data_IF_699336401194
#
_entry.id   IF_699336401194
#
_cell.length_a   1.000
_cell.length_b   1.000
_cell.length_c   1.000
_cell.angle_alpha   90.00
_cell.angle_beta   90.00
_cell.angle_gamma   90.00
#
_symmetry.space_group_name_H-M   'P 1'
#
loop_
_entity.id
_entity.type
_entity.pdbx_description
1 polymer ?
#
# COMPACT_ATOMS: atom_id res chain seq x y z
N UNK A 1 15.31 -60.47 -20.65
CA UNK A 1 14.93 -61.32 -19.74
C UNK A 1 13.76 -60.53 -18.82
N UNK A 2 12.28 -60.80 -19.05
CA UNK A 2 11.53 -60.67 -18.25
C UNK A 2 11.10 -60.69 -17.10
N UNK A 3 10.85 -60.18 -16.32
CA UNK A 3 9.72 -60.67 -14.77
C UNK A 3 9.76 -59.51 -14.08
N UNK A 4 8.59 -58.26 -14.43
CA UNK A 4 7.16 -58.66 -13.94
C UNK A 4 6.43 -58.96 -12.71
N UNK A 5 6.67 -57.90 -12.33
CA UNK A 5 5.76 -58.39 -10.30
C UNK A 5 4.59 -57.70 -10.93
N UNK A 6 3.07 -58.47 -10.53
CA UNK A 6 1.81 -58.47 -11.31
C UNK A 6 1.25 -57.86 -9.68
N UNK A 7 -0.08 -57.23 -10.46
CA UNK A 7 -1.44 -57.05 -9.77
C UNK A 7 -1.70 -58.15 -8.74
N UNK A 8 -2.38 -58.20 -7.60
CA UNK A 8 -3.54 -58.09 -7.48
C UNK A 8 -4.37 -57.82 -6.09
N UNK A 9 -5.54 -56.91 -5.83
CA UNK A 9 -6.14 -57.07 -5.06
C UNK A 9 -6.62 -57.56 -3.79
N UNK A 10 -6.83 -56.42 -2.92
CA UNK A 10 -8.57 -56.67 -1.70
C UNK A 10 -8.78 -55.36 -1.89
N UNK A 11 -10.63 -55.52 -2.18
CA UNK A 11 -11.64 -54.72 -2.40
C UNK A 11 -12.03 -54.57 -0.74
N UNK A 12 -12.52 -53.03 -0.47
CA UNK A 12 -13.69 -53.14 0.72
C UNK A 12 -13.83 -51.52 0.75
N UNK A 13 -14.86 -51.08 -0.12
CA UNK A 13 -16.14 -51.25 -0.52
C UNK A 13 -16.46 -50.66 0.70
N UNK A 14 -17.36 -49.09 0.97
CA UNK A 14 -18.77 -48.61 1.66
C UNK A 14 -19.01 -48.82 3.25
N UNK A 15 -19.63 -47.91 4.09
CA UNK A 15 -20.43 -47.52 4.52
C UNK A 15 -20.38 -45.92 4.94
N UNK A 16 -21.15 -44.87 3.70
CA UNK A 16 -22.25 -44.52 3.53
C UNK A 16 -22.68 -43.92 5.06
N UNK A 17 -22.66 -42.70 5.66
CA UNK A 17 -23.57 -41.65 6.40
C UNK A 17 -24.12 -40.45 5.59
N UNK A 18 -24.88 -40.31 5.10
CA UNK A 18 -25.50 -39.04 4.96
C UNK A 18 -27.00 -38.87 6.67
N UNK A 19 -27.12 -37.68 6.40
CA UNK A 19 -27.77 -36.73 5.93
C UNK A 19 -28.13 -35.70 7.05
N UNK A 20 -27.89 -34.24 6.52
CA UNK A 20 -29.13 -33.44 7.05
C UNK A 20 -28.39 -32.09 7.80
N UNK A 21 -28.69 -31.24 6.56
CA UNK A 21 -29.79 -29.78 6.26
C UNK A 21 -29.33 -28.62 7.81
N UNK A 22 -28.18 -27.93 7.27
CA UNK A 22 -28.27 -26.54 8.10
C UNK A 22 -28.07 -25.73 7.14
N UNK A 23 -29.06 -24.79 7.00
CA UNK A 23 -29.16 -24.01 6.26
C UNK A 23 -28.87 -22.55 6.66
N UNK A 24 -27.28 -21.72 5.98
CA UNK A 24 -26.77 -20.43 6.87
C UNK A 24 -25.98 -19.92 5.44
N UNK A 25 -27.08 -19.28 4.67
CA UNK A 25 -26.45 -18.14 3.66
C UNK A 25 -25.87 -17.19 4.68
N UNK A 26 -24.90 -17.81 4.89
CA UNK A 26 -23.29 -16.25 5.14
C UNK A 26 -23.24 -15.74 4.04
N UNK A 27 -24.32 -14.51 3.48
CA UNK A 27 -23.69 -13.34 2.66
C UNK A 27 -22.35 -12.98 3.78
N UNK A 28 -21.43 -13.58 3.56
CA UNK A 28 -20.12 -12.86 3.48
C UNK A 28 -19.71 -11.79 2.55
N UNK A 29 -20.30 -10.69 2.93
CA UNK A 29 -19.80 -9.59 2.52
C UNK A 29 -18.41 -9.60 1.10
N UNK A 30 -19.02 -9.67 0.03
CA UNK A 30 -17.83 -9.30 -1.21
C UNK A 30 -17.78 -7.80 -0.64
N UNK A 31 -16.97 -7.31 0.15
CA UNK A 31 -16.99 -5.87 0.05
C UNK A 31 -15.92 -5.39 -1.45
N UNK A 32 -17.06 -4.78 -1.53
CA UNK A 32 -17.38 -4.36 -3.38
C UNK A 32 -15.57 -3.59 -3.30
N UNK A 33 -15.02 -4.96 -3.98
CA UNK A 33 -13.24 -4.26 -4.36
C UNK A 33 -13.90 -3.25 -4.91
N UNK A 34 -13.38 -2.18 -4.71
CA UNK A 34 -12.96 -0.72 -5.65
C UNK A 34 -12.66 -1.13 -6.42
N UNK A 35 -12.79 -1.12 -7.63
CA UNK A 35 -12.27 -1.03 -9.01
C UNK A 35 -11.36 -0.21 -9.34
N UNK A 36 -10.41 -0.54 -8.68
CA UNK A 36 -9.39 0.58 -8.91
C UNK A 36 -8.16 -0.57 -9.68
N UNK A 37 -8.60 -0.54 -11.00
CA UNK A 37 -7.45 -1.42 -11.77
C UNK A 37 -5.66 -1.57 -11.41
N UNK A 38 -5.58 -1.19 -9.91
CA UNK A 38 -4.11 -1.24 -9.15
C UNK A 38 -3.49 0.49 -9.28
N UNK A 39 -4.56 1.23 -9.77
CA UNK A 39 -4.48 3.03 -9.99
C UNK A 39 -4.60 3.23 -8.38
N UNK A 40 -3.93 4.09 -8.04
CA UNK A 40 -3.35 4.70 -6.62
C UNK A 40 -2.96 5.76 -6.31
N UNK A 41 -2.29 6.54 -5.07
CA UNK A 41 -1.86 7.33 -4.43
C UNK A 41 -1.12 6.66 -3.59
N UNK A 42 0.51 6.69 -3.76
CA UNK A 42 1.61 6.25 -2.50
C UNK A 42 2.27 7.26 -2.33
N UNK A 43 2.16 7.33 -1.37
CA UNK A 43 2.54 8.79 -0.02
C UNK A 43 3.97 7.85 0.84
N UNK A 44 5.09 7.92 -0.08
CA UNK A 44 6.56 7.42 0.72
C UNK A 44 7.35 8.46 1.13
N UNK A 45 7.64 8.55 2.52
CA UNK A 45 7.91 9.23 3.51
C UNK A 45 9.18 8.18 3.77
N UNK A 46 10.86 8.48 3.20
CA UNK A 46 11.24 7.85 3.64
C UNK A 46 12.04 8.44 4.45
N UNK A 47 13.37 7.77 5.45
CA UNK A 47 13.76 8.37 6.84
C UNK A 47 15.53 7.66 6.86
N UNK A 48 16.05 8.48 7.47
CA UNK A 48 17.13 7.50 7.94
C UNK A 48 16.60 7.03 9.51
N UNK A 49 17.93 5.97 10.21
CA UNK A 49 17.25 5.67 11.54
C UNK A 49 17.82 6.77 12.76
N UNK A 50 18.31 7.97 12.01
CA UNK A 50 18.85 8.82 12.57
C UNK A 50 18.28 10.17 12.19
N UNK A 51 16.90 10.56 12.94
CA UNK A 51 15.76 11.47 12.37
C UNK A 51 15.95 12.61 13.35
N UNK A 52 16.10 14.16 12.60
CA UNK A 52 16.55 15.54 12.98
C UNK A 52 15.02 15.49 13.10
N UNK A 53 14.98 16.60 14.30
CA UNK A 53 14.00 17.61 14.46
C UNK A 53 12.93 18.04 13.07
N UNK A 54 13.35 18.67 12.23
CA UNK A 54 12.72 18.91 10.87
C UNK A 54 12.18 17.16 10.36
N UNK A 55 12.82 16.13 10.25
CA UNK A 55 11.92 14.80 9.94
C UNK A 55 11.14 14.27 10.27
N UNK A 56 10.88 14.32 11.91
CA UNK A 56 9.43 14.12 12.71
C UNK A 56 8.80 15.01 12.66
N UNK A 57 9.10 16.16 12.00
CA UNK A 57 8.10 17.41 11.94
C UNK A 57 7.47 16.68 10.66
N UNK A 58 7.87 16.63 9.44
CA UNK A 58 7.67 15.96 8.33
C UNK A 58 6.92 14.80 8.13
N UNK A 59 7.08 13.98 8.91
CA UNK A 59 6.02 12.90 9.10
C UNK A 59 5.03 13.11 9.96
N UNK A 60 5.08 13.64 11.05
CA UNK A 60 4.07 14.12 11.96
C UNK A 60 2.82 15.00 10.98
N UNK A 61 3.55 15.94 10.32
CA UNK A 61 2.57 16.69 9.73
C UNK A 61 1.67 16.05 8.22
N UNK A 62 2.54 15.17 7.73
CA UNK A 62 2.43 13.87 6.40
C UNK A 62 0.96 12.95 7.16
N UNK A 63 1.30 12.45 8.11
CA UNK A 63 -0.08 11.73 8.72
C UNK A 63 -0.59 12.58 9.46
N UNK A 64 -0.82 13.39 9.64
CA UNK A 64 -1.96 14.39 9.90
C UNK A 64 -3.01 14.69 8.97
N UNK A 65 -2.30 15.08 8.07
CA UNK A 65 -2.77 15.45 7.12
C UNK A 65 -3.89 14.31 6.36
N UNK A 66 -2.81 13.67 5.82
CA UNK A 66 -3.58 12.08 5.65
C UNK A 66 -4.81 11.51 6.55
N UNK A 67 -4.50 11.39 7.48
CA UNK A 67 -5.97 11.43 9.02
C UNK A 67 -6.88 12.47 8.74
N UNK A 68 -6.34 13.27 8.54
CA UNK A 68 -7.94 14.86 8.58
C UNK A 68 -8.27 15.02 7.53
N UNK A 69 -7.36 14.54 6.02
CA UNK A 69 -8.45 15.38 5.08
C UNK A 69 -8.41 14.03 3.82
N UNK A 70 -8.33 12.67 4.09
CA UNK A 70 -8.09 11.49 3.04
C UNK A 70 -8.19 10.52 3.82
N UNK A 71 -8.61 10.41 5.04
CA UNK A 71 -9.52 8.94 5.65
C UNK A 71 -10.04 8.55 4.87
N UNK A 72 -10.73 8.89 4.10
CA UNK A 72 -11.73 7.68 2.95
C UNK A 72 -11.08 7.60 2.25
N UNK A 73 -10.31 8.64 1.35
CA UNK A 73 -9.66 7.63 0.29
C UNK A 73 -8.62 6.61 0.91
N UNK A 74 -8.23 6.87 1.84
CA UNK A 74 -6.88 5.77 2.91
C UNK A 74 -7.97 4.42 3.07
N UNK A 75 -9.40 4.38 3.46
CA UNK A 75 -9.81 3.84 3.68
C UNK A 75 -10.55 2.76 2.70
N UNK A 76 -10.70 3.38 1.24
CA UNK A 76 -10.96 3.24 0.02
C UNK A 76 -9.71 2.14 -0.45
N UNK A 77 -8.20 2.64 -0.23
CA UNK A 77 -7.27 2.16 -0.90
C UNK A 77 -6.71 3.12 -1.96
N UNK A 78 -7.06 4.11 -2.09
CA UNK A 78 -6.98 5.30 -3.12
C UNK A 78 -5.51 5.57 -2.61
N UNK A 79 -5.23 6.03 -1.31
CA UNK A 79 -4.29 6.23 -0.88
C UNK A 79 -3.58 5.65 -0.01
N UNK A 80 -2.07 5.54 -0.23
CA UNK A 80 -1.71 4.47 0.90
C UNK A 80 -0.26 5.57 1.43
N UNK A 81 -0.14 5.36 2.83
CA UNK A 81 1.14 6.11 3.28
C UNK A 81 1.94 4.78 3.51
N UNK A 82 2.87 5.45 3.41
CA UNK A 82 4.76 4.57 4.06
C UNK A 82 5.28 5.02 4.41
N UNK A 83 5.89 4.66 5.73
CA UNK A 83 7.51 5.30 6.19
C UNK A 83 8.39 4.50 5.93
N UNK A 84 9.81 4.82 5.65
CA UNK A 84 10.47 3.64 5.08
C UNK A 84 11.91 4.37 5.48
N UNK A 85 12.49 3.27 6.66
CA UNK A 85 13.78 2.95 6.95
C UNK A 85 15.00 3.36 5.73
N UNK A 86 15.09 4.24 5.28
CA UNK A 86 16.49 3.61 4.00
C UNK A 86 17.86 3.20 4.26
N UNK A 87 18.19 3.19 5.93
CA UNK A 87 19.55 2.41 5.85
C UNK A 87 18.90 0.73 6.11
N UNK A 88 17.63 0.64 6.51
CA UNK A 88 17.41 -0.97 6.60
C UNK A 88 17.44 -1.63 5.14
N UNK A 89 18.61 -2.43 5.21
CA UNK A 89 18.75 -3.35 3.69
C UNK A 89 17.60 -4.10 3.28
N UNK A 90 16.70 -4.12 4.01
CA UNK A 90 15.37 -4.73 3.39
C UNK A 90 14.54 -3.74 2.55
N UNK A 91 15.20 -2.80 2.78
CA UNK A 91 14.61 -1.64 1.68
C UNK A 91 15.18 -1.20 0.76
N UNK A 92 16.68 -1.42 -0.19
CA UNK A 92 17.24 -0.85 -0.80
C UNK A 92 16.95 -0.78 -1.91
N UNK A 93 15.65 -1.87 -2.43
CA UNK A 93 15.77 -1.68 -3.90
C UNK A 93 14.43 -0.70 -4.12
N UNK A 94 13.66 -0.16 -2.70
CA UNK A 94 12.47 0.93 -2.92
C UNK A 94 13.14 2.18 -2.95
N UNK A 95 14.78 2.16 -2.22
CA UNK A 95 15.30 3.37 -2.12
C UNK A 95 15.92 4.08 -3.00
N UNK A 96 16.51 2.99 -3.57
CA UNK A 96 17.22 3.17 -4.95
C UNK A 96 16.26 3.14 -6.16
N UNK A 97 15.04 2.83 -6.07
CA UNK A 97 13.58 3.47 -7.21
C UNK A 97 13.77 4.90 -6.94
N UNK A 98 13.58 5.64 -5.81
CA UNK A 98 13.17 7.02 -5.43
C UNK A 98 14.58 7.59 -5.55
N UNK A 99 15.84 6.97 -5.29
CA UNK A 99 16.59 7.91 -5.19
C UNK A 99 16.71 8.25 -3.38
N UNK A 100 16.23 7.86 -2.82
CA UNK A 100 15.69 8.02 -1.41
C UNK A 100 16.65 7.47 -0.52
N UNK A 101 18.40 8.12 -0.61
CA UNK A 101 19.00 7.68 0.29
C UNK A 101 19.33 8.04 1.48
N UNK A 102 18.12 9.29 2.00
CA UNK A 102 17.90 9.93 3.18
C UNK A 102 16.40 10.00 3.77
N UNK A 103 16.27 11.27 4.11
CA UNK A 103 15.21 11.81 4.18
C UNK A 103 14.07 11.89 2.85
N UNK A 104 12.82 11.33 2.58
CA UNK A 104 12.82 11.54 1.43
C UNK A 104 11.14 11.99 1.04
N UNK A 105 10.44 12.31 0.78
CA UNK A 105 8.80 12.59 0.91
C UNK A 105 8.45 12.09 -0.84
N UNK A 106 8.11 11.65 -1.06
CA UNK A 106 7.71 11.24 -2.19
C UNK A 106 5.69 10.96 -2.62
N UNK A 107 5.76 11.90 -3.18
CA UNK A 107 4.27 11.49 -3.84
C UNK A 107 4.10 10.47 -5.39
N UNK A 108 3.65 9.14 -5.37
CA UNK A 108 3.81 8.16 -6.42
C UNK A 108 2.55 8.15 -7.62
N UNK A 109 1.81 8.82 -8.19
CA UNK A 109 0.94 8.18 -8.47
C UNK A 109 0.59 6.93 -9.60
N UNK A 110 0.26 6.20 -9.45
CA UNK A 110 0.19 4.95 -10.12
C UNK A 110 -1.63 5.10 -10.65
N UNK A 111 -0.99 4.90 -12.54
CA UNK A 111 -2.18 5.13 -12.90
C UNK A 111 -2.46 3.88 -14.03
N UNK A 112 -2.93 3.01 -13.90
CA UNK A 112 -3.80 1.74 -15.38
C UNK A 112 -1.96 0.90 -15.42
N UNK A 113 -0.90 0.86 -14.14
CA UNK A 113 -0.35 0.49 -13.99
C UNK A 113 1.13 1.06 -14.18
N UNK A 114 1.22 2.47 -15.29
CA UNK A 114 2.51 3.30 -15.11
C UNK A 114 2.04 4.32 -13.70
N UNK A 115 4.02 4.52 -13.31
CA UNK A 115 4.55 4.98 -12.07
C UNK A 115 4.33 6.60 -12.91
N UNK A 116 4.18 7.95 -11.97
CA UNK A 116 4.80 8.61 -11.60
C UNK A 116 4.69 9.77 -10.56
N UNK A 117 6.00 9.72 -10.13
CA UNK A 117 5.91 10.37 -9.17
C UNK A 117 6.60 12.08 -9.02
N UNK A 118 6.35 12.59 -7.83
CA UNK A 118 7.09 14.03 -7.51
C UNK A 118 8.09 13.64 -6.44
N UNK A 119 8.84 14.21 -6.22
CA UNK A 119 9.83 14.48 -5.37
C UNK A 119 9.31 16.00 -4.26
N UNK A 120 8.64 15.75 -2.93
CA UNK A 120 8.11 16.97 -1.99
C UNK A 120 9.57 17.27 -1.76
N UNK A 121 10.64 16.60 -1.05
CA UNK A 121 11.71 16.80 -0.11
C UNK A 121 11.81 18.42 0.36
N UNK A 122 12.73 19.08 -0.29
CA UNK A 122 12.30 20.57 -0.63
C UNK A 122 11.57 21.34 -0.07
N UNK A 123 10.39 20.86 -0.68
CA UNK A 123 9.05 21.62 -0.48
C UNK A 123 8.89 21.40 1.56
N UNK A 124 8.56 20.15 2.02
CA UNK A 124 8.61 19.56 3.01
C UNK A 124 9.93 20.22 3.88
N UNK A 125 10.72 20.04 3.95
CA UNK A 125 11.85 20.49 4.54
C UNK A 125 11.83 22.21 5.00
N UNK A 126 11.32 22.78 3.66
CA UNK A 126 11.25 24.43 3.65
C UNK A 126 10.08 24.63 4.66
N UNK A 127 8.85 23.83 5.02
CA UNK A 127 7.75 24.50 5.86
C UNK A 127 7.25 23.30 7.03
N UNK A 128 8.41 22.50 7.72
CA UNK A 128 8.49 21.47 8.52
C UNK A 128 7.63 21.80 9.29
N UNK A 129 8.03 23.71 10.10
CA UNK A 129 7.75 24.32 11.08
C UNK A 129 6.27 24.85 10.53
N UNK A 130 6.19 25.36 9.31
CA UNK A 130 5.05 25.77 8.74
C UNK A 130 3.63 25.33 8.41
N UNK A 131 2.85 24.41 9.38
CA UNK A 131 1.83 23.59 9.03
C UNK A 131 0.80 24.19 8.30
N UNK A 132 0.39 25.16 8.31
CA UNK A 132 -0.46 25.06 6.99
C UNK A 132 0.12 25.86 5.43
N UNK A 133 1.26 26.04 5.43
CA UNK A 133 1.90 26.10 4.34
C UNK A 133 2.36 24.82 3.86
N UNK A 134 2.92 23.76 4.89
CA UNK A 134 3.22 22.31 4.33
C UNK A 134 1.69 21.59 3.88
N UNK A 135 0.92 21.67 4.80
CA UNK A 135 -0.64 21.21 4.55
C UNK A 135 -1.34 21.56 3.30
N UNK A 136 -1.51 22.87 2.79
CA UNK A 136 -1.46 23.23 1.50
C UNK A 136 -0.85 22.78 0.30
N UNK A 137 0.40 23.04 0.69
CA UNK A 137 0.88 22.30 -0.65
C UNK A 137 1.56 20.96 -0.73
N UNK A 138 1.30 20.39 0.40
CA UNK A 138 1.08 18.59 0.22
C UNK A 138 -0.03 18.32 -0.67
N UNK A 139 -1.36 19.46 -0.20
CA UNK A 139 -2.67 18.66 -0.13
C UNK A 139 -2.99 18.91 -2.26
N UNK A 140 -2.13 20.26 -2.63
CA UNK A 140 -2.59 20.39 -4.24
C UNK A 140 -1.35 19.39 -4.79
N UNK A 141 -1.13 18.61 -4.24
CA UNK A 141 -0.39 17.08 -5.19
C UNK A 141 -0.88 16.12 -5.26
N UNK A 142 -1.42 15.86 -3.69
CA UNK A 142 -2.61 14.24 -3.24
C UNK A 142 -3.64 14.94 -4.18
N UNK A 143 -4.56 15.96 -4.43
CA UNK A 143 -5.73 16.62 -5.19
C UNK A 143 -5.38 16.21 -6.61
N UNK A 144 -4.41 16.83 -6.64
CA UNK A 144 -3.99 16.34 -8.45
C UNK A 144 -3.54 15.07 -8.78
N UNK A 145 -2.70 14.41 -8.08
CA UNK A 145 -2.87 13.05 -8.28
C UNK A 145 -3.88 12.39 -8.46
N UNK A 146 -4.98 12.27 -6.85
CA UNK A 146 -5.87 11.89 -6.93
C UNK A 146 -7.19 12.01 -8.60
N UNK A 147 -6.85 13.06 -8.91
CA UNK A 147 -8.00 13.44 -10.24
C UNK A 147 -7.26 12.69 -11.53
N UNK A 148 -5.65 12.20 -11.28
CA UNK A 148 -5.45 11.29 -12.27
C UNK A 148 -5.82 9.85 -12.28
N UNK A 149 -6.38 9.83 -11.00
CA UNK A 149 -6.75 8.11 -10.73
C UNK A 149 -8.28 8.09 -10.97
N UNK A 150 -8.86 8.96 -10.99
CA UNK A 150 -10.58 8.50 -10.42
C UNK A 150 -11.11 8.43 -12.23
N UNK A 151 -11.86 7.55 -12.54
CA UNK A 151 -12.89 7.27 -13.55
C UNK A 151 -13.47 8.23 -14.11
#
# INVERSE_FOLDING_TARGET
MKLFFPQLFFISLLLFFASCSGNAQSQGQKKALSTNNGSRVEVLDFHTTHRCKACLAIEDNTRRLLAESYADEMKKGLITFRLINADDEANAAIVKRYLAFGTTLVINTVHDGQESHVDLTSFAFMNADNKEQFTSGIKEHLDASLKKIRP
#
